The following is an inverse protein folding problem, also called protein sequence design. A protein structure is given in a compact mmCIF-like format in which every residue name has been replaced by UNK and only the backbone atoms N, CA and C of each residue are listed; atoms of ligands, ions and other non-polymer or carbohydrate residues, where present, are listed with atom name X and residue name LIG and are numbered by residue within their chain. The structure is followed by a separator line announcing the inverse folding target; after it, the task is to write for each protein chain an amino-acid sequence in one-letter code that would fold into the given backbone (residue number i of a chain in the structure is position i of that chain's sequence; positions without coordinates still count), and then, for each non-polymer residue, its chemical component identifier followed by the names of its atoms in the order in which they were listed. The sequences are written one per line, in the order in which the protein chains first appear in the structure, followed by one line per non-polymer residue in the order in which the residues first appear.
data_IF_185485434107
#
_entry.id   IF_185485434107
#
_cell.length_a   1.000
_cell.length_b   1.000
_cell.length_c   1.000
_cell.angle_alpha   90.00
_cell.angle_beta   90.00
_cell.angle_gamma   90.00
#
_symmetry.space_group_name_H-M   'P 1'
#
loop_
_entity.id
_entity.type
_entity.pdbx_description
1 polymer ?
#
# COMPACT_ATOMS: atom_id res chain seq x y z
N UNK A 1 -12.95 -2.39 -14.68
CA UNK A 1 -11.56 -1.32 -13.99
C UNK A 1 -12.42 -0.32 -13.34
N UNK A 2 -12.85 0.92 -13.85
CA UNK A 2 -13.58 2.02 -13.63
C UNK A 2 -14.84 1.93 -12.67
N UNK A 3 -15.55 0.86 -12.62
CA UNK A 3 -16.28 0.54 -11.75
C UNK A 3 -15.97 0.09 -9.95
N UNK A 4 -15.00 -0.68 -10.54
CA UNK A 4 -14.24 -0.93 -9.20
C UNK A 4 -13.34 0.30 -8.40
N UNK A 5 -12.58 0.79 -9.53
CA UNK A 5 -11.95 2.28 -8.98
C UNK A 5 -12.88 3.01 -8.48
N UNK A 6 -14.00 3.11 -8.65
CA UNK A 6 -15.23 4.05 -7.98
C UNK A 6 -15.61 3.66 -6.26
N UNK A 7 -16.01 2.24 -6.53
CA UNK A 7 -16.09 1.92 -5.63
C UNK A 7 -15.14 1.47 -4.24
N UNK A 8 -14.22 1.48 -4.69
CA UNK A 8 -12.86 1.55 -3.99
C UNK A 8 -12.49 2.91 -3.41
N UNK A 9 -12.89 3.92 -4.50
CA UNK A 9 -12.83 4.97 -3.61
C UNK A 9 -13.34 5.64 -2.49
N UNK A 10 -14.91 5.36 -2.57
CA UNK A 10 -15.81 5.58 -1.59
C UNK A 10 -15.72 4.91 -0.65
N UNK A 11 -15.32 3.43 -0.53
CA UNK A 11 -15.05 2.97 0.82
C UNK A 11 -14.01 3.49 1.28
N UNK A 12 -13.25 3.70 0.74
CA UNK A 12 -11.63 3.46 1.23
C UNK A 12 -11.87 5.14 2.31
N UNK A 13 -12.77 6.19 1.18
CA UNK A 13 -12.79 7.75 2.11
C UNK A 13 -13.53 7.02 3.15
N UNK A 14 -14.93 6.51 2.92
CA UNK A 14 -15.76 6.05 4.58
C UNK A 14 -15.06 6.10 5.20
N UNK A 15 -14.03 5.02 4.87
CA UNK A 15 -13.14 4.14 5.99
C UNK A 15 -12.53 5.32 6.73
N UNK A 16 -11.78 6.09 5.99
CA UNK A 16 -10.88 7.15 6.68
C UNK A 16 -11.61 8.23 7.49
N UNK A 17 -13.43 8.47 6.98
CA UNK A 17 -14.00 9.62 7.53
C UNK A 17 -14.21 9.31 9.10
N UNK A 18 -14.68 7.37 9.41
CA UNK A 18 -14.98 6.70 10.39
C UNK A 18 -13.57 6.72 11.22
N UNK A 19 -13.09 6.11 11.15
CA UNK A 19 -11.52 6.26 11.58
C UNK A 19 -11.34 7.15 12.41
N UNK A 20 -10.83 8.29 11.90
CA UNK A 20 -10.79 9.47 11.82
C UNK A 20 -11.52 10.20 13.39
N UNK A 21 -13.14 9.72 13.14
CA UNK A 21 -13.81 10.47 13.72
C UNK A 21 -14.02 9.26 15.14
N UNK A 22 -13.71 8.32 14.56
CA UNK A 22 -13.21 7.58 16.08
C UNK A 22 -12.01 7.76 17.06
N UNK A 23 -11.44 8.37 16.65
CA UNK A 23 -9.97 9.29 16.89
C UNK A 23 -9.00 7.99 16.83
N UNK A 24 -7.22 8.44 16.95
CA UNK A 24 -6.41 7.74 16.88
C UNK A 24 -5.49 7.33 18.09
N UNK A 25 -6.86 7.68 19.33
CA UNK A 25 -6.24 6.98 20.70
C UNK A 25 -5.90 5.59 20.85
N UNK A 26 -7.08 4.58 19.86
CA UNK A 26 -6.42 2.89 19.73
C UNK A 26 -5.50 3.15 18.66
N UNK A 27 -3.94 1.97 18.71
CA UNK A 27 -3.03 1.79 17.80
C UNK A 27 -3.85 1.03 16.24
N UNK A 28 -5.33 0.25 16.79
CA UNK A 28 -5.51 -0.20 15.63
C UNK A 28 -6.77 0.57 14.71
N UNK A 29 -6.88 1.86 15.30
CA UNK A 29 -7.68 3.09 14.10
C UNK A 29 -5.98 3.59 13.58
N UNK A 30 -5.53 3.62 13.97
CA UNK A 30 -4.43 4.45 12.96
C UNK A 30 -3.82 2.88 11.77
N UNK A 31 -3.75 2.13 12.50
CA UNK A 31 -3.51 0.64 11.45
C UNK A 31 -4.51 0.71 10.50
N UNK A 32 -6.17 0.83 10.67
CA UNK A 32 -6.85 0.75 9.75
C UNK A 32 -6.64 1.79 8.97
N UNK A 33 -6.81 3.13 9.33
CA UNK A 33 -6.84 4.53 8.73
C UNK A 33 -5.68 4.48 7.51
N UNK A 34 -4.24 3.65 7.83
CA UNK A 34 -3.20 3.45 7.00
C UNK A 34 -3.55 2.86 5.78
N UNK A 35 -4.02 1.68 6.34
CA UNK A 35 -4.54 1.14 5.31
C UNK A 35 -5.84 1.02 4.34
N UNK A 36 -6.89 1.83 4.56
CA UNK A 36 -7.34 2.48 3.63
C UNK A 36 -6.92 3.77 3.02
N UNK A 37 -6.26 4.61 3.56
CA UNK A 37 -5.22 5.87 2.75
C UNK A 37 -4.48 5.26 1.75
N UNK A 38 -3.63 3.92 1.88
CA UNK A 38 -3.17 3.08 1.04
C UNK A 38 -3.63 2.68 -0.36
N UNK A 39 -4.67 1.82 0.30
CA UNK A 39 -6.05 1.81 -0.81
C UNK A 39 -6.30 2.72 -1.49
N UNK A 40 -7.10 3.68 -0.94
CA UNK A 40 -7.29 5.10 -1.52
C UNK A 40 -6.36 5.82 -2.41
N UNK A 41 -4.74 5.60 -2.14
CA UNK A 41 -3.75 5.97 -2.79
C UNK A 41 -3.49 5.35 -4.65
N UNK A 42 -3.57 3.94 -4.02
CA UNK A 42 -3.85 2.89 -5.02
C UNK A 42 -4.75 2.66 -5.96
N UNK A 43 -5.87 3.09 -5.16
CA UNK A 43 -6.90 3.58 -6.55
C UNK A 43 -6.78 4.80 -7.69
N UNK A 44 -6.24 5.90 -6.99
CA UNK A 44 -5.92 6.98 -7.12
C UNK A 44 -4.87 7.24 -8.55
N UNK A 45 -3.86 6.18 -8.12
CA UNK A 45 -2.67 5.71 -8.71
C UNK A 45 -3.05 4.69 -10.26
N UNK A 46 -4.29 4.15 -10.16
CA UNK A 46 -4.50 3.15 -11.19
C UNK A 46 -5.45 3.94 -11.79
N UNK A 47 -6.61 4.94 -11.64
CA UNK A 47 -7.16 5.29 -12.38
C UNK A 47 -6.14 6.54 -13.13
N UNK A 48 -4.73 6.98 -12.81
CA UNK A 48 -4.72 8.01 -13.49
C UNK A 48 -3.54 7.32 -14.32
N UNK A 49 -3.40 6.14 -14.36
CA UNK A 49 -2.04 5.23 -15.12
C UNK A 49 -3.58 5.07 -16.52
N UNK A 50 -4.69 4.47 -15.70
CA UNK A 50 -5.80 4.36 -16.92
C UNK A 50 -6.20 5.28 -17.85
N UNK A 51 -6.54 6.64 -17.40
CA UNK A 51 -6.70 7.90 -17.78
C UNK A 51 -5.40 8.29 -19.07
N UNK A 52 -4.25 7.90 -18.34
CA UNK A 52 -3.04 8.56 -19.54
C UNK A 52 -3.20 7.58 -20.37
N UNK A 53 -3.34 5.85 -20.59
CA UNK A 53 -3.10 4.87 -21.41
C UNK A 53 -4.67 5.29 -22.20
N UNK A 54 -5.75 6.21 -21.83
CA UNK A 54 -7.03 6.51 -22.57
C UNK A 54 -6.49 7.24 -23.64
N UNK A 55 -5.96 8.93 -23.12
CA UNK A 55 -5.82 9.51 -24.35
C UNK A 55 -4.20 9.20 -24.71
N UNK A 56 -3.59 8.18 -24.82
CA UNK A 56 -2.70 8.00 -25.70
C UNK A 56 -3.35 6.90 -26.60
N UNK A 57 -4.50 5.95 -26.60
CA UNK A 57 -5.09 4.75 -27.43
C UNK A 57 -6.37 6.11 -28.44
N UNK A 58 -6.49 7.08 -27.94
CA UNK A 58 -7.50 8.23 -28.82
C UNK A 58 -6.39 9.20 -29.17
N UNK A 59 -5.62 9.15 -29.46
CA UNK A 59 -4.51 10.05 -29.66
C UNK A 59 -5.03 11.90 -29.35
N UNK A 60 -5.46 11.69 -27.96
CA UNK A 60 -5.48 12.69 -27.64
C UNK A 60 -4.26 13.98 -27.38
N UNK A 61 -4.27 15.09 -27.84
CA UNK A 61 -3.35 16.13 -27.70
C UNK A 61 -3.24 16.68 -26.45
N UNK A 62 -2.11 16.08 -25.88
CA UNK A 62 -1.55 16.43 -24.40
C UNK A 62 -0.23 17.59 -24.47
N UNK A 63 0.00 18.29 -23.35
CA UNK A 63 1.03 18.82 -23.27
C UNK A 63 1.90 18.39 -22.81
N UNK A 64 2.00 16.89 -22.77
CA UNK A 64 2.87 15.85 -21.94
C UNK A 64 2.61 14.69 -23.10
N UNK A 65 3.41 13.45 -22.83
CA UNK A 65 3.70 12.12 -23.27
C UNK A 65 2.38 11.53 -21.94
N UNK A 66 1.84 10.82 -22.40
CA UNK A 66 1.00 10.31 -21.69
C UNK A 66 1.59 9.26 -20.97
N UNK A 67 1.70 7.82 -21.66
CA UNK A 67 2.22 7.02 -21.32
C UNK A 67 3.46 6.95 -20.61
N UNK A 68 4.95 7.87 -20.90
CA UNK A 68 6.22 8.38 -19.57
C UNK A 68 6.02 9.03 -18.71
N UNK A 69 5.06 9.95 -18.43
CA UNK A 69 4.23 10.42 -17.35
C UNK A 69 4.04 9.74 -16.49
N UNK A 70 3.02 8.90 -17.26
CA UNK A 70 1.95 7.93 -16.04
C UNK A 70 3.25 6.62 -15.67
N UNK A 71 4.09 6.22 -16.53
CA UNK A 71 4.82 5.55 -16.21
C UNK A 71 5.70 5.98 -14.98
N UNK A 72 6.77 7.13 -14.58
CA UNK A 72 7.00 7.74 -13.89
C UNK A 72 6.73 8.15 -13.01
N UNK A 73 5.04 9.03 -13.09
CA UNK A 73 4.63 9.96 -11.93
C UNK A 73 3.53 8.09 -11.02
N UNK A 74 2.99 7.04 -12.00
CA UNK A 74 2.17 6.21 -11.14
C UNK A 74 2.95 4.85 -11.22
N UNK A 75 4.03 4.21 -12.18
CA UNK A 75 4.23 2.98 -11.90
C UNK A 75 5.24 2.77 -10.62
N UNK A 76 6.30 3.33 -9.89
CA UNK A 76 6.81 2.70 -9.30
C UNK A 76 6.31 3.26 -7.78
N UNK A 77 5.17 4.15 -7.16
CA UNK A 77 4.38 4.91 -6.42
C UNK A 77 3.42 3.14 -6.24
N UNK A 78 2.79 3.00 -7.32
CA UNK A 78 1.65 1.55 -7.55
C UNK A 78 2.53 0.51 -6.91
N UNK A 79 3.62 0.34 -7.57
CA UNK A 79 4.55 -0.80 -7.51
C UNK A 79 4.66 -0.83 -5.82
N UNK A 80 5.24 0.11 -5.11
CA UNK A 80 5.43 0.19 -3.38
C UNK A 80 4.41 0.12 -3.18
N UNK A 81 3.12 0.92 -3.27
CA UNK A 81 2.05 0.92 -2.45
C UNK A 81 1.16 -0.39 -2.30
N UNK A 82 1.04 -1.02 -3.73
CA UNK A 82 0.33 -2.74 -3.36
C UNK A 82 1.17 -3.48 -2.68
N UNK A 83 2.12 -3.78 -2.37
CA UNK A 83 2.97 -3.96 -1.46
C UNK A 83 2.93 -3.78 -0.01
N UNK A 84 3.36 -2.35 0.79
CA UNK A 84 2.47 -1.77 1.68
C UNK A 84 1.88 -2.39 2.45
N UNK A 85 0.73 -2.30 1.38
CA UNK A 85 -1.22 -3.05 1.68
C UNK A 85 -0.95 -4.31 2.74
N UNK A 86 -0.25 -5.47 2.00
CA UNK A 86 0.76 -6.33 2.52
C UNK A 86 1.09 -6.39 3.81
N UNK A 87 1.90 -5.51 4.12
CA UNK A 87 3.24 -5.65 5.44
C UNK A 87 1.87 -5.06 6.24
N UNK A 88 0.77 -3.59 5.88
CA UNK A 88 -0.16 -2.87 6.80
C UNK A 88 -0.94 -4.11 7.38
N UNK A 89 -1.50 -5.13 6.43
CA UNK A 89 -2.22 -6.13 6.73
C UNK A 89 -1.66 -6.65 7.39
N UNK A 90 -0.57 -7.47 7.61
CA UNK A 90 0.16 -8.65 8.28
C UNK A 90 0.67 -7.73 9.89
N UNK A 91 0.71 -6.52 9.89
CA UNK A 91 0.80 -6.08 11.30
C UNK A 91 -0.38 -5.75 11.82
N UNK A 92 -1.42 -5.84 11.37
CA UNK A 92 -3.05 -5.62 11.85
C UNK A 92 -3.03 -6.79 12.26
N UNK A 93 -2.79 -7.85 11.39
CA UNK A 93 -3.34 -9.36 12.01
C UNK A 93 -2.13 -9.22 13.45
N UNK A 94 -1.17 -9.52 13.37
CA UNK A 94 0.13 -9.54 14.12
C UNK A 94 -0.75 -8.60 15.48
N UNK A 95 -0.72 -7.07 15.37
CA UNK A 95 -1.71 -6.86 16.79
C UNK A 95 -3.09 -7.27 17.44
N UNK A 96 -3.62 -7.57 16.15
CA UNK A 96 -4.96 -8.09 16.94
C UNK A 96 -4.30 -9.52 17.35
N UNK A 97 -3.59 -10.53 17.21
CA UNK A 97 -3.19 -11.62 17.89
C UNK A 97 -2.50 -11.05 19.56
N UNK A 98 -1.37 -10.26 19.68
CA UNK A 98 -0.97 -9.47 20.41
C UNK A 98 -1.99 -8.91 21.73
N UNK A 99 -3.46 -8.29 21.12
CA UNK A 99 -4.32 -8.29 22.23
C UNK A 99 -4.82 -8.88 22.74
N UNK A 100 -5.08 -10.21 21.89
CA UNK A 100 -5.88 -11.40 22.39
C UNK A 100 -4.77 -12.34 23.12
N UNK A 101 -3.64 -12.58 23.18
CA UNK A 101 -2.61 -13.64 23.47
C UNK A 101 -2.28 -12.60 25.42
N UNK A 102 -2.36 -11.66 24.76
CA UNK A 102 -0.94 -11.37 25.78
C UNK A 102 -1.48 -9.49 26.32
N UNK A 103 -2.86 -9.39 26.33
CA UNK A 103 -3.66 -7.91 26.99
C UNK A 103 -2.64 -6.84 28.08
N UNK A 104 -2.36 -7.76 29.17
CA UNK A 104 -1.70 -6.78 29.68
C UNK A 104 -0.26 -5.88 29.49
N UNK A 105 0.64 -7.09 28.50
CA UNK A 105 1.53 -6.94 27.71
C UNK A 105 1.57 -5.96 26.27
N UNK A 106 0.55 -6.02 25.58
CA UNK A 106 0.29 -5.07 24.69
C UNK A 106 0.13 -3.34 24.91
N UNK A 107 -0.33 -3.10 25.85
CA UNK A 107 -0.38 -1.65 26.69
C UNK A 107 0.67 -1.47 26.68
N UNK A 108 1.30 -1.92 26.94
CA UNK A 108 3.07 -1.56 27.66
C UNK A 108 3.79 -1.68 26.00
N UNK A 109 3.38 -2.32 25.42
CA UNK A 109 4.39 -3.07 23.59
C UNK A 109 4.22 -2.27 22.37
N UNK A 110 2.90 -2.06 22.70
CA UNK A 110 2.19 -1.79 21.01
C UNK A 110 1.60 -0.72 21.65
N UNK A 111 2.14 0.34 21.70
CA UNK A 111 2.09 1.90 21.67
C UNK A 111 1.77 2.75 20.91
N UNK A 112 0.62 3.58 20.50
CA UNK A 112 0.40 4.45 19.16
C UNK A 112 1.51 4.94 18.26
N UNK A 113 3.22 5.35 19.59
CA UNK A 113 3.95 5.90 18.45
C UNK A 113 4.58 4.54 17.95
N UNK A 114 4.90 3.72 18.41
CA UNK A 114 5.22 1.97 17.93
C UNK A 114 4.64 2.19 16.49
N UNK A 115 3.38 1.67 16.76
CA UNK A 115 2.60 1.55 15.82
C UNK A 115 2.67 3.02 14.54
N UNK A 116 2.87 4.00 15.26
CA UNK A 116 2.84 5.45 13.66
C UNK A 116 4.46 5.22 13.44
N UNK A 117 5.38 4.21 13.94
CA UNK A 117 6.40 4.35 13.31
C UNK A 117 6.71 3.73 12.48
N UNK A 118 6.36 2.48 13.13
CA UNK A 118 6.17 1.16 11.72
C UNK A 118 5.41 1.32 10.51
N UNK A 119 4.59 2.19 10.61
CA UNK A 119 3.58 2.67 9.31
C UNK A 119 4.11 3.32 8.91
N UNK A 120 4.68 4.53 9.30
CA UNK A 120 5.96 5.59 8.44
C UNK A 120 6.79 4.73 7.81
N UNK A 121 7.32 4.03 8.41
CA UNK A 121 9.06 2.91 7.97
C UNK A 121 8.43 1.84 6.70
N UNK A 122 6.98 1.63 6.69
CA UNK A 122 6.63 1.29 5.56
C UNK A 122 6.58 2.11 4.37
N UNK A 123 6.92 3.21 4.36
CA UNK A 123 6.23 4.26 3.75
C UNK A 123 7.82 5.02 3.17
N UNK A 124 8.69 5.04 3.50
CA UNK A 124 10.01 5.50 3.39
C UNK A 124 10.76 5.10 2.20
N UNK A 125 10.58 4.31 1.64
CA UNK A 125 11.05 3.59 0.28
C UNK A 125 10.47 3.83 -0.74
N UNK A 126 9.25 4.67 -0.98
CA UNK A 126 8.14 5.23 -1.88
C UNK A 126 9.44 7.02 -2.57
N UNK A 127 9.90 7.18 -1.36
CA UNK A 127 10.67 8.55 -1.82
C UNK A 127 12.13 8.05 -3.25
N UNK A 128 12.79 6.99 -2.72
CA UNK A 128 13.47 6.44 -3.50
C UNK A 128 12.93 6.03 -5.02
N UNK A 129 11.76 6.23 -5.25
CA UNK A 129 11.58 5.90 -6.16
C UNK A 129 11.37 6.64 -7.60
N UNK A 130 11.75 7.83 -7.14
CA UNK A 130 11.72 9.22 -8.59
C UNK A 130 13.17 9.21 -8.46
N UNK A 131 14.22 8.92 -7.82
CA UNK A 131 15.55 8.33 -8.23
C UNK A 131 15.50 7.99 -9.56
N UNK A 132 16.05 8.88 -10.97
CA UNK A 132 16.52 8.37 -11.86
C UNK A 132 15.94 9.15 -13.14
N UNK A 133 14.85 9.77 -12.75
CA UNK A 133 14.14 10.53 -14.28
C UNK A 133 14.47 11.97 -14.51
N UNK A 134 14.58 12.65 -15.17
CA UNK A 134 14.00 13.57 -15.89
C UNK A 134 13.16 14.22 -16.32
N UNK A 135 12.30 15.67 -16.14
CA UNK A 135 10.91 16.22 -16.84
C UNK A 135 11.39 16.62 -17.64
N UNK A 136 11.51 16.77 -19.35
CA UNK A 136 12.43 17.30 -20.13
C UNK A 136 11.64 17.80 -20.79
N UNK A 137 11.39 19.21 -21.86
CA UNK A 137 10.48 19.12 -22.88
C UNK A 137 11.23 18.67 -24.37
N UNK A 138 10.44 17.79 -24.73
CA UNK A 138 11.01 17.22 -25.88
C UNK A 138 10.31 17.71 -27.60
N UNK A 139 10.57 18.33 -28.46
CA UNK A 139 10.21 18.19 -29.83
C UNK A 139 9.82 17.09 -30.70
N UNK A 140 8.48 16.56 -30.85
CA UNK A 140 8.37 15.43 -31.74
C UNK A 140 8.08 15.90 -32.93
N UNK A 141 8.47 15.35 -34.14
CA UNK A 141 8.03 15.95 -35.58
C UNK A 141 7.13 15.52 -35.96
N UNK A 142 6.77 13.92 -35.66
CA UNK A 142 4.96 13.32 -35.77
C UNK A 142 4.18 14.33 -35.17
N UNK A 143 4.18 15.54 -33.97
CA UNK A 143 3.14 15.93 -33.42
C UNK A 143 3.46 17.51 -33.85
N UNK A 144 4.69 17.72 -34.14
CA UNK A 144 4.77 18.50 -34.48
C UNK A 144 4.62 20.12 -33.23
N UNK A 145 5.27 19.77 -32.59
CA UNK A 145 4.60 20.06 -30.82
C UNK A 145 5.99 19.79 -29.96
N UNK A 146 6.03 20.47 -29.27
CA UNK A 146 7.30 20.16 -27.94
C UNK A 146 6.34 20.02 -26.93
N UNK A 147 6.72 18.56 -26.31
CA UNK A 147 5.33 18.14 -25.37
C UNK A 147 6.65 17.94 -24.12
N UNK A 148 6.16 17.78 -22.82
CA UNK A 148 6.52 17.57 -21.77
C UNK A 148 6.89 15.94 -21.58
N UNK A 149 8.28 15.11 -21.58
CA UNK A 149 8.56 13.82 -21.29
C UNK A 149 9.29 13.91 -20.24
N UNK A 150 9.27 12.63 -19.53
CA UNK A 150 9.87 11.79 -18.99
C UNK A 150 11.11 10.84 -19.14
N UNK A 151 12.49 11.17 -18.57
CA UNK A 151 13.27 10.66 -19.49
C UNK A 151 14.51 10.24 -18.54
N UNK A 152 14.95 9.06 -18.86
CA UNK A 152 16.38 8.54 -17.69
C UNK A 152 17.11 9.36 -17.62
N UNK A 153 17.54 10.03 -16.70
CA UNK A 153 18.82 10.80 -16.62
C UNK A 153 20.23 10.36 -17.18
N UNK A 154 20.36 8.80 -16.93
CA UNK A 154 21.54 7.87 -17.33
C UNK A 154 20.83 6.73 -17.65
N UNK A 155 20.65 6.39 -19.05
CA UNK A 155 20.44 5.18 -19.73
C UNK A 155 20.99 3.69 -19.13
N UNK A 156 22.14 3.46 -18.72
CA UNK A 156 22.93 2.72 -18.19
C UNK A 156 22.72 2.34 -17.05
N UNK A 157 22.36 3.54 -15.98
CA UNK A 157 22.44 3.37 -14.24
C UNK A 157 20.92 3.15 -14.15
N UNK A 158 19.82 3.56 -15.30
CA UNK A 158 18.60 3.32 -15.36
C UNK A 158 18.03 2.00 -15.31
N UNK A 159 18.73 1.74 -16.21
CA UNK A 159 18.48 0.35 -17.03
C UNK A 159 19.02 -1.10 -15.91
N UNK A 160 19.81 -0.63 -14.76
CA UNK A 160 20.48 -1.29 -13.53
C UNK A 160 19.18 -0.61 -12.58
N UNK A 161 19.22 0.09 -12.59
CA UNK A 161 18.21 0.45 -11.19
C UNK A 161 16.80 0.01 -11.60
N UNK A 162 16.26 0.38 -13.03
CA UNK A 162 14.91 -0.61 -12.95
C UNK A 162 15.03 -2.04 -12.80
N UNK A 163 15.79 -2.78 -13.20
CA UNK A 163 16.25 -4.32 -13.13
C UNK A 163 15.91 -4.39 -11.71
N UNK A 164 17.03 -4.10 -10.92
CA UNK A 164 17.10 -3.85 -9.44
C UNK A 164 15.49 -3.58 -8.51
N UNK A 165 15.37 -2.70 -8.84
CA UNK A 165 13.55 -2.42 -8.00
C UNK A 165 12.75 -3.53 -8.10
N UNK A 166 12.45 -3.79 -9.71
CA UNK A 166 11.83 -5.03 -10.88
C UNK A 166 11.97 -6.05 -10.00
N UNK A 167 13.10 -6.76 -9.38
CA UNK A 167 13.65 -7.88 -8.70
C UNK A 167 13.16 -7.49 -7.16
N UNK A 168 13.29 -6.73 -6.34
CA UNK A 168 12.86 -6.54 -5.34
C UNK A 168 11.81 -6.15 -4.88
N UNK A 169 11.43 -5.57 -5.40
CA UNK A 169 9.61 -5.04 -5.72
C UNK A 169 8.65 -5.58 -5.98
N UNK A 170 9.05 -6.17 -7.53
CA UNK A 170 8.32 -7.55 -7.85
C UNK A 170 8.38 -8.62 -7.87
N UNK A 171 9.35 -9.20 -6.73
CA UNK A 171 9.60 -10.93 -7.22
C UNK A 171 9.98 -11.26 -5.20
N UNK A 172 10.84 -10.54 -4.77
CA UNK A 172 11.26 -10.56 -3.33
C UNK A 172 10.68 -10.23 -2.17
N UNK A 173 9.93 -9.32 -2.47
CA UNK A 173 8.57 -8.46 -1.71
C UNK A 173 7.71 -9.29 -1.36
N UNK A 174 6.72 -9.34 -3.27
CA UNK A 174 5.68 -10.44 -2.72
C UNK A 174 5.80 -11.63 -2.48
N UNK A 175 7.18 -12.50 -3.04
CA UNK A 175 7.20 -13.94 -1.83
C UNK A 175 6.90 -13.17 -0.96
N UNK A 176 7.50 -12.92 -0.24
CA UNK A 176 8.21 -12.54 1.48
C UNK A 176 6.62 -12.36 1.78
N UNK A 177 6.03 -11.20 1.55
CA UNK A 177 4.61 -10.74 1.81
C UNK A 177 2.96 -11.98 1.70
N UNK A 178 3.17 -12.44 0.84
CA UNK A 178 2.74 -13.90 0.44
C UNK A 178 2.87 -15.08 1.41
N UNK A 179 3.98 -15.22 1.73
CA UNK A 179 4.29 -16.30 2.72
C UNK A 179 3.79 -15.89 4.33
N UNK A 180 4.53 -14.60 4.45
CA UNK A 180 4.29 -13.75 5.95
C UNK A 180 2.74 -13.98 6.52
N UNK A 181 2.35 -13.25 5.55
CA UNK A 181 0.24 -12.88 5.66
C UNK A 181 -0.24 -14.32 6.11
N UNK A 182 -0.27 -15.08 5.15
CA UNK A 182 -1.25 -16.70 6.03
C UNK A 182 -0.62 -16.91 6.84
N UNK A 183 0.61 -17.07 7.05
CA UNK A 183 1.30 -17.34 8.45
C UNK A 183 0.85 -17.17 9.53
N UNK A 184 0.97 -15.59 9.58
CA UNK A 184 0.09 -14.47 10.72
C UNK A 184 -0.94 -15.01 10.60
N UNK A 185 -1.81 -15.23 9.75
CA UNK A 185 -3.55 -15.69 9.69
C UNK A 185 -3.78 -17.25 10.91
N UNK A 186 -3.38 -17.61 10.02
CA UNK A 186 -3.03 -19.62 10.40
C UNK A 186 -2.70 -19.48 12.19
N UNK A 187 -1.74 -18.91 12.17
CA UNK A 187 -1.49 -18.80 13.61
C UNK A 187 -2.82 -18.15 14.56
N UNK A 188 -3.33 -16.56 13.77
CA UNK A 188 -4.24 -16.02 14.57
C UNK A 188 -5.49 -16.70 14.88
N UNK A 189 -5.46 -17.59 13.50
CA UNK A 189 -6.89 -18.35 13.59
C UNK A 189 -6.62 -19.75 14.93
N UNK A 190 -5.70 -20.19 15.45
CA UNK A 190 -5.39 -21.28 16.14
C UNK A 190 -5.28 -20.63 17.59
N UNK A 191 -4.97 -19.81 17.80
CA UNK A 191 -4.76 -18.56 18.83
C UNK A 191 -6.37 -18.61 19.35
N UNK A 192 -6.96 -17.52 18.65
CA UNK A 192 -8.38 -17.87 18.79
C UNK A 192 -8.97 -18.81 19.10
N UNK A 193 -8.87 -20.22 18.47
CA UNK A 193 -9.73 -21.64 18.89
C UNK A 193 -9.37 -22.03 19.93
N UNK A 194 -7.68 -21.97 20.43
CA UNK A 194 -7.31 -22.14 21.55
C UNK A 194 -8.14 -21.37 23.26
N UNK A 195 -7.79 -19.82 22.79
CA UNK A 195 -8.56 -18.76 23.73
C UNK A 195 -9.64 -19.47 23.87
N UNK A 196 -10.77 -19.39 22.41
CA UNK A 196 -12.34 -19.59 22.74
C UNK A 196 -12.79 -21.34 23.71
N UNK A 197 -11.41 -22.12 23.21
CA UNK A 197 -12.15 -23.24 23.92
C UNK A 197 -11.36 -23.12 25.51
N UNK A 198 -10.24 -22.72 26.07
CA UNK A 198 -10.46 -22.30 27.55
C UNK A 198 -11.13 -21.58 27.95
N UNK A 199 -11.61 -20.52 27.36
CA UNK A 199 -12.99 -19.79 27.67
C UNK A 199 -14.06 -20.35 28.52
N UNK A 200 -15.03 -21.54 27.67
CA UNK A 200 -16.11 -22.71 27.27
C UNK A 200 -15.54 -23.05 28.56
N UNK A 201 -14.22 -23.88 28.90
CA UNK A 201 -14.06 -24.73 29.83
C UNK A 201 -14.60 -24.34 31.31
N UNK A 202 -13.41 -22.67 31.44
CA UNK A 202 -13.43 -22.73 32.45
C UNK A 202 -15.18 -22.05 33.25
N UNK A 203 -15.62 -21.22 32.16
CA UNK A 203 -17.47 -20.96 32.04
C UNK A 203 -18.38 -22.46 32.53
N UNK A 204 -17.96 -22.81 31.89
CA UNK A 204 -19.18 -24.44 32.13
C UNK A 204 -18.34 -25.23 33.28
N UNK A 205 -17.73 -25.03 34.24
CA UNK A 205 -17.18 -25.02 35.44
C UNK A 205 -17.71 -24.21 36.42
N UNK A 206 -18.14 -23.03 36.59
CA UNK A 206 -18.90 -22.39 37.48
C UNK A 206 -20.27 -22.87 37.36
N UNK A 207 -20.75 -23.33 36.68
CA UNK A 207 -22.06 -23.70 36.66
C UNK A 207 -22.42 -25.50 37.31
N UNK A 208 -21.78 -25.60 38.05
CA UNK A 208 -22.16 -27.05 38.87
C UNK A 208 -21.23 -26.26 40.38
#
# INVERSE_FOLDING_TARGET
MLVINTAAFIDNSLNIAVFVKLGFSEPSNISLTALAATDLALVVLTTWTNLCILFFVHGTSLPFHPTNIAHVSSGPMYAFASRTVAWVTAFIRFERCLCILLPLKVEKSMTRRSTLMIITLTFVPLVYTYIGYEFVWVFYPHLNATILDALPIDEEYFVLFEKTITIICGVIQPILAFSIVPIYAVFLVDQLKKISSWRKSVTSAKGQ
#
